data_IF_512931468710
#
_entry.id   IF_512931468710
#
_cell.length_a   1.000
_cell.length_b   1.000
_cell.length_c   1.000
_cell.angle_alpha   90.00
_cell.angle_beta   90.00
_cell.angle_gamma   90.00
#
_symmetry.space_group_name_H-M   'P 1'
#
loop_
_entity.id
_entity.type
_entity.pdbx_description
1 polymer ?
#
# COMPACT_ATOMS: atom_id res chain seq x y z
N UNK A 1 -4.02 13.62 0.49
CA UNK A 1 -2.76 13.06 -0.22
C UNK A 1 -3.07 11.26 -0.85
N UNK A 2 -3.81 10.69 0.19
CA UNK A 2 -4.45 9.39 0.07
C UNK A 2 -4.92 8.86 -1.39
N UNK A 3 -6.06 9.27 -1.86
CA UNK A 3 -6.47 9.18 -3.18
C UNK A 3 -5.65 9.27 -4.07
N UNK A 4 -4.68 10.15 -4.12
CA UNK A 4 -3.57 10.11 -5.32
C UNK A 4 -2.58 9.12 -5.08
N UNK A 5 -2.39 8.77 -4.15
CA UNK A 5 -1.69 7.11 -3.85
C UNK A 5 -2.44 6.27 -4.51
N UNK A 6 -3.79 5.96 -3.78
CA UNK A 6 -4.34 4.88 -3.61
C UNK A 6 -4.83 4.91 -5.67
N UNK A 7 -4.53 5.56 -6.45
CA UNK A 7 -4.58 5.22 -7.68
C UNK A 7 -3.29 5.41 -8.41
N UNK A 8 -2.61 5.42 -7.94
CA UNK A 8 -1.11 4.94 -8.32
C UNK A 8 -0.76 3.42 -8.36
N UNK A 9 -0.66 3.34 -7.08
CA UNK A 9 -0.76 1.61 -6.69
C UNK A 9 -1.85 1.22 -7.49
N UNK A 10 -3.21 1.37 -7.85
CA UNK A 10 -3.96 0.56 -8.77
C UNK A 10 -3.07 0.80 -9.93
N UNK A 11 -2.78 1.44 -10.74
CA UNK A 11 -2.01 1.64 -12.40
C UNK A 11 -1.05 0.98 -12.04
N UNK A 12 -0.47 0.43 -10.81
CA UNK A 12 0.82 -0.08 -11.19
C UNK A 12 0.38 -1.35 -10.27
N UNK A 13 -0.42 -1.91 -10.11
CA UNK A 13 -0.67 -3.29 -9.07
C UNK A 13 -0.47 -4.48 -10.13
N UNK A 14 -0.16 -4.81 -11.23
CA UNK A 14 0.20 -5.44 -12.36
C UNK A 14 1.37 -6.12 -12.43
N UNK A 15 2.33 -5.39 -11.61
CA UNK A 15 3.54 -5.55 -11.31
C UNK A 15 4.04 -5.31 -9.96
N UNK A 16 4.29 -6.54 -9.40
CA UNK A 16 4.57 -6.79 -8.26
C UNK A 16 5.96 -5.87 -7.63
N UNK A 17 7.22 -5.47 -8.78
CA UNK A 17 8.39 -4.85 -8.50
C UNK A 17 7.84 -3.21 -8.48
N UNK A 18 7.09 -2.37 -9.47
CA UNK A 18 6.38 -1.62 -9.39
C UNK A 18 5.43 -1.18 -8.30
N UNK A 19 4.42 -2.42 -7.62
CA UNK A 19 3.84 -2.39 -6.59
C UNK A 19 4.44 -1.84 -5.37
N UNK A 20 5.06 -2.75 -5.13
CA UNK A 20 6.22 -2.46 -3.74
C UNK A 20 7.00 -1.22 -3.77
N UNK A 21 7.50 -1.01 -5.09
CA UNK A 21 8.20 0.71 -5.33
C UNK A 21 7.18 1.76 -4.80
N UNK A 22 6.03 1.78 -5.55
CA UNK A 22 5.24 3.08 -4.84
C UNK A 22 4.64 2.68 -3.68
N UNK A 23 4.28 1.39 -3.13
CA UNK A 23 3.55 1.51 -1.95
C UNK A 23 4.67 2.10 -0.85
N UNK A 24 5.88 1.72 -0.77
CA UNK A 24 7.10 2.35 -0.05
C UNK A 24 6.62 3.82 -0.12
N UNK A 25 6.84 4.60 -1.33
CA UNK A 25 6.67 5.92 -1.64
C UNK A 25 5.50 6.27 -0.66
N UNK A 26 3.96 5.66 -1.09
CA UNK A 26 2.61 6.23 -0.75
C UNK A 26 3.17 5.87 1.09
N UNK A 27 3.48 5.00 1.72
CA UNK A 27 3.60 5.13 3.02
C UNK A 27 4.67 6.27 3.30
N UNK A 28 5.77 6.80 3.43
CA UNK A 28 6.40 7.76 3.79
C UNK A 28 5.38 9.56 2.72
N UNK A 29 4.82 9.65 2.20
CA UNK A 29 4.11 10.56 1.59
C UNK A 29 3.02 11.25 2.61
N UNK A 30 2.27 9.72 2.72
CA UNK A 30 1.00 9.98 3.47
C UNK A 30 1.16 10.18 5.31
N UNK A 31 0.32 11.60 5.39
CA UNK A 31 0.26 11.59 7.34
C UNK A 31 0.19 10.49 7.77
N UNK A 32 0.64 10.31 9.11
CA UNK A 32 0.25 9.14 9.88
C UNK A 32 -1.03 9.07 10.11
N UNK A 33 -2.04 10.36 10.38
CA UNK A 33 -3.42 9.92 10.23
C UNK A 33 -3.98 9.14 9.37
N UNK A 34 -3.39 9.42 8.15
CA UNK A 34 -3.95 8.53 7.11
C UNK A 34 -3.24 7.38 6.57
N UNK A 35 -2.49 7.08 7.26
CA UNK A 35 -1.70 5.42 7.19
C UNK A 35 -2.45 4.49 7.72
N UNK A 36 -3.67 4.96 8.52
CA UNK A 36 -4.22 3.44 9.03
C UNK A 36 -5.25 3.26 7.69
N UNK A 37 -5.92 4.11 7.38
CA UNK A 37 -6.70 3.98 6.25
C UNK A 37 -6.20 3.80 5.20
N UNK A 38 -5.19 3.81 4.68
CA UNK A 38 -4.43 3.40 4.03
C UNK A 38 -3.75 1.95 3.70
N UNK A 39 -3.35 1.53 4.80
CA UNK A 39 -3.03 -0.02 5.36
C UNK A 39 -4.40 -0.82 5.14
N UNK A 40 -5.47 -0.51 5.57
CA UNK A 40 -6.58 -1.46 5.90
C UNK A 40 -7.28 -1.05 4.14
N UNK A 41 -7.19 -0.40 3.36
CA UNK A 41 -7.61 -0.33 2.20
C UNK A 41 -6.74 -1.26 1.43
N UNK A 42 -5.32 -0.88 1.39
CA UNK A 42 -3.86 -1.97 0.22
C UNK A 42 -4.54 -3.19 0.61
N UNK A 43 -5.16 -3.62 2.02
CA UNK A 43 -5.24 -4.94 2.52
C UNK A 43 -6.37 -5.60 1.88
N UNK A 44 -7.29 -4.66 1.85
CA UNK A 44 -9.05 -5.23 0.86
C UNK A 44 -8.56 -5.25 -0.37
N UNK A 45 -7.74 -4.25 -1.10
CA UNK A 45 -7.57 -4.44 -2.66
C UNK A 45 -6.69 -5.37 -2.87
N UNK A 46 -5.81 -5.31 -2.22
CA UNK A 46 -4.11 -5.94 -2.90
C UNK A 46 -4.08 -7.24 -1.85
N UNK A 47 -4.88 -7.67 -0.96
CA UNK A 47 -4.92 -8.63 -0.34
C UNK A 47 -4.36 -10.15 -0.89
N UNK A 48 -4.80 -10.10 -1.74
CA UNK A 48 -4.81 -11.78 -2.69
C UNK A 48 -3.92 -11.73 -3.67
N UNK A 49 -3.76 -10.76 -3.82
CA UNK A 49 -2.31 -10.32 -4.83
C UNK A 49 -0.83 -10.16 -4.40
N UNK A 50 -0.88 -9.53 -3.39
CA UNK A 50 0.31 -8.95 -3.33
C UNK A 50 0.36 -8.74 -1.55
N UNK A 51 -0.38 -9.84 -0.60
CA UNK A 51 -0.40 -10.22 0.64
C UNK A 51 1.28 -10.40 1.24
N UNK A 52 2.29 -10.72 0.20
CA UNK A 52 3.91 -10.44 1.10
C UNK A 52 4.11 -9.64 1.37
N UNK A 53 4.05 -8.31 0.13
CA UNK A 53 4.93 -7.15 0.24
C UNK A 53 3.84 -6.12 1.33
N UNK A 54 2.93 -6.66 1.52
CA UNK A 54 1.76 -5.87 2.33
C UNK A 54 2.09 -6.13 3.80
N UNK A 55 2.66 -7.26 4.07
CA UNK A 55 2.58 -8.22 5.70
C UNK A 55 4.13 -7.19 5.82
N UNK A 56 5.23 -7.28 4.45
CA UNK A 56 6.46 -6.80 4.62
C UNK A 56 6.50 -4.92 5.59
N UNK A 57 5.76 -4.26 4.86
CA UNK A 57 5.39 -2.78 5.06
C UNK A 57 4.94 -2.65 6.29
N UNK A 58 3.58 -2.73 6.74
CA UNK A 58 2.58 -2.79 7.03
C UNK A 58 2.58 -3.15 8.56
N UNK A 59 3.36 -4.81 8.64
CA UNK A 59 4.21 -5.33 9.75
C UNK A 59 2.70 -5.71 11.26
N UNK A 60 1.78 -6.39 11.04
CA UNK A 60 1.52 -7.09 12.17
C UNK A 60 2.31 -7.02 12.90
N UNK A 61 2.06 -6.24 14.51
CA UNK A 61 3.55 -6.32 15.40
C UNK A 61 2.22 -7.71 16.05
N UNK A 62 3.23 -9.07 16.32
CA UNK A 62 2.78 -10.04 17.29
C UNK A 62 3.83 -9.63 18.00
#
# INVERSE_FOLDING_TARGET
>A
MLEYVKTILQKVSFSKYLFERELKKGIRYLMPTEIEEFRDWCYESFGPSHQPILNRYFRPAY
#
